data_IF_964569243682
#
_entry.id   IF_964569243682
#
_cell.length_a   1.000
_cell.length_b   1.000
_cell.length_c   1.000
_cell.angle_alpha   90.00
_cell.angle_beta   90.00
_cell.angle_gamma   90.00
#
_symmetry.space_group_name_H-M   'P 1'
#
loop_
_entity.id
_entity.type
_entity.pdbx_description
1 polymer ?
#
# COMPACT_ATOMS: atom_id res chain seq x y z
N UNK A 1 22.82 3.21 15.27
CA UNK A 1 23.50 1.81 14.13
C UNK A 1 24.39 2.90 13.56
N UNK A 2 25.77 3.26 14.58
CA UNK A 2 26.73 4.49 14.21
C UNK A 2 27.36 4.45 12.67
N UNK A 3 27.21 3.55 11.82
CA UNK A 3 27.49 3.01 10.49
C UNK A 3 26.29 3.58 9.19
N UNK A 4 25.01 4.14 9.84
CA UNK A 4 24.37 4.17 8.72
C UNK A 4 24.63 5.69 8.85
N UNK A 5 24.50 6.49 9.85
CA UNK A 5 24.59 7.87 10.47
C UNK A 5 25.97 8.95 9.82
N UNK A 6 27.10 7.51 9.67
CA UNK A 6 28.43 7.73 8.87
C UNK A 6 28.00 8.01 7.32
N UNK A 7 27.13 6.80 6.75
CA UNK A 7 27.20 6.97 5.28
C UNK A 7 26.31 7.96 4.67
N UNK A 8 25.13 8.14 6.10
CA UNK A 8 24.20 9.42 5.70
C UNK A 8 24.66 10.68 5.48
N UNK A 9 25.74 11.25 6.07
CA UNK A 9 27.08 11.95 6.31
C UNK A 9 28.30 12.73 5.26
N UNK A 10 28.38 10.93 4.86
CA UNK A 10 28.96 11.50 3.52
C UNK A 10 28.20 11.55 1.88
N UNK A 11 27.41 10.93 2.15
CA UNK A 11 26.12 10.95 1.05
C UNK A 11 25.77 12.43 0.82
N UNK A 12 25.55 12.78 1.95
CA UNK A 12 25.32 13.92 2.02
C UNK A 12 25.53 15.51 1.63
N UNK A 13 27.05 15.17 2.01
CA UNK A 13 28.38 15.91 1.38
C UNK A 13 28.59 15.95 0.05
N UNK A 14 28.72 14.70 -0.58
CA UNK A 14 28.50 14.64 -2.45
C UNK A 14 27.44 14.76 -2.87
N UNK A 15 26.43 14.88 -2.64
CA UNK A 15 25.06 14.80 -3.34
C UNK A 15 23.91 15.85 -2.96
N UNK A 16 24.46 16.52 -1.81
CA UNK A 16 23.50 17.62 -1.14
C UNK A 16 23.07 18.64 -2.32
N UNK A 17 23.73 18.71 -3.49
CA UNK A 17 23.58 19.61 -4.64
C UNK A 17 22.82 19.55 -5.80
N UNK A 18 22.71 17.97 -5.97
CA UNK A 18 21.93 17.58 -6.76
C UNK A 18 20.48 16.69 -6.57
N UNK A 19 20.41 16.28 -4.67
CA UNK A 19 19.29 16.00 -4.70
C UNK A 19 18.25 16.66 -4.55
N UNK A 20 18.28 18.76 -4.35
CA UNK A 20 17.11 19.30 -4.18
C UNK A 20 16.65 19.10 -5.55
N UNK A 21 17.19 19.47 -6.70
CA UNK A 21 16.62 19.27 -8.23
C UNK A 21 15.86 18.43 -8.59
N UNK A 22 16.36 17.37 -8.22
CA UNK A 22 15.58 15.73 -8.78
C UNK A 22 14.28 15.78 -7.44
N UNK A 23 14.13 16.04 -6.37
CA UNK A 23 13.29 16.47 -5.16
C UNK A 23 11.79 17.20 -6.25
N UNK A 24 12.52 18.34 -7.33
CA UNK A 24 11.69 19.05 -7.38
C UNK A 24 10.59 19.09 -8.69
N UNK A 25 11.44 17.47 -9.16
CA UNK A 25 10.61 17.10 -10.07
C UNK A 25 9.98 15.94 -9.68
N UNK A 26 9.91 15.22 -8.48
CA UNK A 26 9.46 14.04 -8.05
C UNK A 26 8.37 14.52 -6.87
N UNK A 27 7.40 15.78 -7.00
CA UNK A 27 7.11 16.97 -6.18
C UNK A 27 5.94 15.72 -4.98
N UNK A 28 5.73 14.60 -5.68
CA UNK A 28 4.68 13.75 -4.51
C UNK A 28 5.33 13.08 -3.72
N UNK A 29 6.78 13.21 -3.46
CA UNK A 29 7.88 12.34 -2.64
C UNK A 29 7.37 12.72 -1.54
N UNK A 30 7.20 13.85 -1.29
CA UNK A 30 7.28 14.87 0.01
C UNK A 30 5.74 14.04 1.25
N UNK A 31 4.87 14.03 0.40
CA UNK A 31 3.68 13.65 0.96
C UNK A 31 3.45 12.37 1.37
N UNK A 32 4.12 11.43 0.74
CA UNK A 32 4.51 9.58 0.85
C UNK A 32 5.35 10.13 2.06
N UNK A 33 6.17 10.43 2.10
CA UNK A 33 7.33 10.49 2.86
C UNK A 33 6.45 10.70 4.43
N UNK A 34 6.20 12.14 4.89
CA UNK A 34 4.52 12.17 5.55
C UNK A 34 4.02 11.53 5.87
N UNK A 35 3.58 10.94 4.87
CA UNK A 35 2.63 9.80 5.47
C UNK A 35 3.03 8.66 5.64
N UNK A 36 4.45 8.37 5.63
CA UNK A 36 5.19 6.98 5.97
C UNK A 36 5.60 6.72 7.18
N UNK A 37 5.82 8.62 7.91
CA UNK A 37 6.38 8.77 9.21
C UNK A 37 7.69 8.29 8.98
N UNK A 38 8.37 8.08 7.95
CA UNK A 38 9.92 8.08 8.28
C UNK A 38 10.89 9.28 8.58
N UNK A 39 11.32 9.16 9.85
CA UNK A 39 12.05 9.89 10.28
C UNK A 39 13.20 10.57 9.68
N UNK A 40 13.17 10.98 8.83
CA UNK A 40 14.75 10.53 8.16
C UNK A 40 14.07 11.69 7.28
N UNK A 41 14.93 13.03 6.77
CA UNK A 41 14.88 14.03 5.57
C UNK A 41 14.75 13.39 4.44
N UNK A 42 13.27 14.22 3.82
CA UNK A 42 13.58 14.00 2.23
C UNK A 42 14.78 13.86 1.10
N UNK A 43 15.72 14.89 1.62
CA UNK A 43 16.98 15.44 0.79
C UNK A 43 18.18 13.87 1.07
N UNK A 44 17.50 13.74 2.29
CA UNK A 44 18.68 12.58 2.76
C UNK A 44 18.59 11.08 2.15
N UNK A 45 17.27 10.75 2.75
CA UNK A 45 17.07 9.76 1.41
C UNK A 45 17.05 9.50 0.32
N UNK A 46 16.92 10.75 -0.81
CA UNK A 46 17.55 11.06 -2.06
C UNK A 46 18.68 10.73 -2.44
N UNK A 47 19.79 11.44 -1.75
CA UNK A 47 20.94 11.35 -1.25
C UNK A 47 21.69 10.14 -1.32
N UNK A 48 20.87 9.32 -0.17
CA UNK A 48 21.36 7.71 -0.23
C UNK A 48 20.93 7.06 -1.27
N UNK A 49 20.02 7.20 -1.63
CA UNK A 49 19.54 6.42 -3.07
C UNK A 49 20.67 6.95 -4.06
N UNK A 50 20.90 7.87 -4.49
CA UNK A 50 22.09 8.46 -5.42
C UNK A 50 23.50 7.93 -4.91
N UNK A 51 23.92 7.66 -3.57
CA UNK A 51 24.99 6.91 -3.13
C UNK A 51 25.05 5.48 -3.94
N UNK A 52 23.96 5.27 -3.16
CA UNK A 52 24.06 3.03 -3.55
C UNK A 52 23.83 3.07 -4.73
N UNK A 53 23.28 3.61 -5.63
CA UNK A 53 23.21 3.99 -7.23
C UNK A 53 24.71 4.06 -7.84
N UNK A 54 25.16 5.02 -7.18
CA UNK A 54 26.76 5.27 -7.68
C UNK A 54 27.95 3.74 -6.94
N UNK A 55 27.57 3.35 -5.82
CA UNK A 55 28.44 2.18 -5.76
C UNK A 55 27.73 0.85 -6.26
N UNK A 56 26.63 0.70 -7.21
CA UNK A 56 26.53 -0.35 -8.18
C UNK A 56 26.84 -0.11 -9.21
N UNK A 57 27.35 0.98 -9.53
CA UNK A 57 27.64 1.27 -10.99
C UNK A 57 29.48 0.08 -11.83
N UNK A 58 30.10 0.02 -10.60
CA UNK A 58 31.34 -0.86 -10.90
C UNK A 58 31.55 -2.03 -10.94
N UNK A 59 29.92 -2.85 -10.36
CA UNK A 59 29.14 -3.73 -11.03
C UNK A 59 27.97 -3.61 -12.29
N UNK A 60 27.71 -2.76 -12.43
CA UNK A 60 27.33 -2.82 -14.02
C UNK A 60 28.50 -2.87 -15.56
N UNK A 61 29.42 -1.80 -14.79
CA UNK A 61 30.48 -2.07 -15.89
C UNK A 61 31.16 -3.11 -15.83
N UNK A 62 31.47 -4.00 -14.95
CA UNK A 62 31.61 -5.53 -15.13
C UNK A 62 31.26 -6.29 -15.86
N UNK A 63 29.50 -5.86 -15.55
CA UNK A 63 28.53 -6.81 -15.87
C UNK A 63 29.05 -6.60 -17.50
N UNK A 64 28.90 -5.26 -18.44
CA UNK A 64 29.06 -5.38 -19.53
C UNK A 64 30.41 -5.87 -20.14
N UNK A 65 31.28 -5.36 -19.36
CA UNK A 65 32.72 -6.44 -19.66
C UNK A 65 32.45 -7.78 -19.81
N UNK A 66 32.06 -8.59 -19.21
CA UNK A 66 32.15 -9.81 -18.64
C UNK A 66 31.04 -10.49 -20.19
N UNK A 67 30.17 -9.82 -20.29
CA UNK A 67 29.04 -9.94 -21.54
C UNK A 67 29.51 -9.96 -22.66
N UNK A 68 30.32 -8.99 -23.13
CA UNK A 68 31.24 -8.59 -24.36
C UNK A 68 32.36 -10.12 -24.56
N UNK A 69 33.28 -10.31 -23.35
CA UNK A 69 34.12 -11.39 -23.36
C UNK A 69 33.39 -12.46 -23.60
N UNK A 70 32.19 -13.27 -23.05
CA UNK A 70 31.39 -14.10 -22.82
C UNK A 70 30.50 -14.55 -23.16
N UNK A 71 29.65 -13.84 -23.90
CA UNK A 71 28.24 -14.09 -24.86
C UNK A 71 27.14 -14.65 -24.03
N UNK A 72 27.57 -14.36 -22.71
CA UNK A 72 26.57 -14.73 -21.78
C UNK A 72 25.18 -14.00 -21.34
N UNK A 73 24.03 -14.44 -21.90
CA UNK A 73 22.82 -14.47 -22.44
C UNK A 73 22.13 -13.38 -20.67
N UNK A 74 22.23 -14.67 -19.30
CA UNK A 74 21.42 -13.90 -18.18
C UNK A 74 22.67 -12.77 -17.50
N UNK A 75 23.46 -12.62 -18.10
CA UNK A 75 24.11 -11.22 -17.72
C UNK A 75 23.44 -9.92 -18.50
N UNK A 76 22.74 -10.26 -18.61
CA UNK A 76 21.98 -8.52 -19.07
C UNK A 76 20.74 -8.08 -18.33
N UNK A 77 20.57 -9.28 -17.50
CA UNK A 77 19.81 -8.66 -16.22
C UNK A 77 20.24 -7.59 -15.23
N UNK A 78 21.81 -8.40 -15.26
CA UNK A 78 22.34 -8.16 -14.08
C UNK A 78 23.31 -5.90 -14.98
N UNK A 79 22.50 -5.73 -15.93
CA UNK A 79 23.40 -4.27 -16.55
C UNK A 79 22.39 -3.45 -16.09
N UNK A 80 21.22 -3.05 -15.46
CA UNK A 80 20.74 -2.22 -15.52
C UNK A 80 20.37 -2.45 -13.88
N UNK A 81 21.15 -2.74 -12.62
CA UNK A 81 21.25 -2.90 -11.52
C UNK A 81 21.09 -1.49 -10.81
N UNK A 82 21.87 -0.37 -11.32
CA UNK A 82 21.39 0.72 -10.50
C UNK A 82 20.25 1.50 -10.92
N UNK A 83 19.51 1.22 -11.73
CA UNK A 83 18.28 1.22 -12.07
C UNK A 83 17.30 0.94 -11.27
N UNK A 84 17.38 -0.54 -11.33
CA UNK A 84 16.58 -1.55 -10.30
C UNK A 84 16.73 -0.81 -8.60
N UNK A 85 17.89 -0.61 -8.49
CA UNK A 85 17.97 -0.21 -6.98
C UNK A 85 17.64 1.22 -6.43
N UNK A 86 17.52 2.48 -7.62
CA UNK A 86 16.93 3.31 -7.75
C UNK A 86 15.62 3.25 -7.51
N UNK A 87 14.48 2.32 -8.47
CA UNK A 87 13.42 1.97 -8.39
C UNK A 87 12.64 1.41 -6.98
N UNK A 88 13.84 0.61 -6.30
CA UNK A 88 13.38 -0.46 -5.21
C UNK A 88 13.35 0.86 -4.21
N UNK A 89 14.94 1.74 -4.18
CA UNK A 89 14.40 3.06 -3.28
C UNK A 89 13.30 3.90 -3.12
N UNK A 90 12.73 3.72 -4.34
CA UNK A 90 11.58 4.97 -4.53
C UNK A 90 10.28 3.75 -4.13
N UNK A 91 10.12 2.76 -4.12
CA UNK A 91 8.77 2.12 -4.03
C UNK A 91 8.74 1.64 -2.52
N UNK A 92 10.04 1.43 -1.77
CA UNK A 92 9.98 1.00 -0.14
C UNK A 92 9.20 1.97 0.53
N UNK A 93 9.22 3.43 0.40
CA UNK A 93 8.56 4.07 1.33
C UNK A 93 7.14 4.51 0.71
N UNK A 94 6.87 4.03 -0.03
CA UNK A 94 5.69 4.07 -1.00
C UNK A 94 5.01 2.98 -0.92
N UNK A 95 5.19 2.03 -0.74
CA UNK A 95 4.86 0.77 -0.18
C UNK A 95 4.78 0.79 1.43
N UNK A 96 5.54 1.14 2.45
CA UNK A 96 5.30 1.42 3.51
C UNK A 96 4.49 2.57 3.56
N UNK A 97 4.06 3.37 2.92
CA UNK A 97 3.18 4.60 3.49
C UNK A 97 1.46 3.62 3.17
N UNK A 98 1.33 2.83 2.25
CA UNK A 98 0.50 2.30 1.73
C UNK A 98 0.00 0.97 2.32
N UNK A 99 0.96 0.27 2.96
CA UNK A 99 0.67 -0.45 4.10
C UNK A 99 0.24 0.03 5.29
N UNK A 100 0.78 0.92 5.83
CA UNK A 100 0.32 1.79 6.96
C UNK A 100 -1.69 2.22 6.68
N UNK A 101 -1.57 2.88 5.08
CA UNK A 101 -2.52 3.71 5.16
C UNK A 101 -3.58 2.27 5.16
N UNK A 102 -3.49 1.14 4.65
CA UNK A 102 -4.33 0.10 4.83
C UNK A 102 -4.23 -0.52 5.69
N UNK A 103 -3.41 -0.51 6.77
CA UNK A 103 -3.31 -1.01 8.24
C UNK A 103 -4.73 -0.45 8.97
N UNK A 104 -4.67 1.23 9.12
CA UNK A 104 -5.39 2.48 9.31
C UNK A 104 -6.48 2.22 8.91
N UNK A 105 -6.76 1.76 7.50
CA UNK A 105 -8.18 1.80 6.51
C UNK A 105 -8.72 0.39 7.02
N UNK A 106 -8.15 -0.48 7.69
CA UNK A 106 -9.07 -2.07 7.98
C UNK A 106 -9.63 -1.28 9.24
N UNK A 107 -8.72 -0.90 10.23
CA UNK A 107 -9.02 -0.70 12.08
C UNK A 107 -9.64 0.93 11.83
N UNK A 108 -9.85 1.50 11.40
CA UNK A 108 -11.16 2.57 10.82
C UNK A 108 -12.63 2.35 11.64
N UNK A 109 -13.29 1.42 10.59
CA UNK A 109 -14.62 1.43 10.99
C UNK A 109 -14.92 0.81 13.12
N UNK A 110 -13.68 -0.54 13.61
CA UNK A 110 -13.88 -0.65 14.99
C UNK A 110 -13.25 0.85 15.40
N UNK A 111 -12.65 1.25 15.35
CA UNK A 111 -12.26 2.74 16.12
C UNK A 111 -13.25 3.74 16.11
N UNK A 112 -14.06 3.65 14.85
CA UNK A 112 -14.99 4.64 14.94
C UNK A 112 -16.49 4.36 15.36
N UNK A 113 -16.43 3.06 15.65
CA UNK A 113 -17.54 2.37 16.54
C UNK A 113 -16.97 2.33 17.69
N UNK A 114 -15.86 2.25 18.29
CA UNK A 114 -15.65 2.50 19.76
C UNK A 114 -15.49 3.86 20.01
N UNK A 115 -15.26 4.68 19.20
CA UNK A 115 -15.10 6.11 20.23
C UNK A 115 -16.86 6.60 19.69
N UNK A 116 -17.74 5.98 18.84
CA UNK A 116 -19.08 6.28 19.39
C UNK A 116 -19.81 5.75 20.50
N UNK A 117 -19.32 4.10 20.57
CA UNK A 117 -20.14 3.66 21.99
C UNK A 117 -19.66 4.20 23.06
N UNK A 118 -18.25 4.92 23.12
CA UNK A 118 -18.23 5.28 24.33
C UNK A 118 -18.32 7.08 24.74
N UNK A 119 -18.95 7.17 23.13
CA UNK A 119 -19.61 9.15 23.15
C UNK A 119 -20.78 8.82 23.41
N UNK A 120 -21.67 7.68 22.93
CA UNK A 120 -23.34 7.34 23.62
C UNK A 120 -23.26 6.68 24.81
N UNK A 121 -22.05 6.34 25.53
CA UNK A 121 -22.28 6.03 27.26
C UNK A 121 -21.99 7.49 27.88
N UNK A 122 -21.84 8.77 27.19
CA UNK A 122 -21.43 9.81 27.88
C UNK A 122 -20.31 10.18 28.42
N UNK A 123 -18.90 9.17 27.86
CA UNK A 123 -17.48 9.81 27.77
C UNK A 123 -17.64 10.24 26.44
N UNK A 124 -16.83 11.77 27.06
CA UNK A 124 -16.27 12.81 26.28
C UNK A 124 -14.93 12.24 25.17
N UNK A 125 -15.34 12.75 23.86
CA UNK A 125 -14.53 11.94 22.79
C UNK A 125 -12.96 11.80 22.98
N UNK A 126 -12.12 12.60 23.52
CA UNK A 126 -11.27 13.02 23.86
C UNK A 126 -10.58 11.64 24.70
N UNK A 127 -11.24 11.78 25.86
CA UNK A 127 -11.14 10.28 26.88
C UNK A 127 -11.40 9.23 25.78
N UNK A 128 -12.62 8.91 25.15
CA UNK A 128 -12.63 7.79 24.10
C UNK A 128 -11.30 7.46 23.45
N UNK A 129 -10.77 8.77 22.74
CA UNK A 129 -9.44 8.76 22.34
C UNK A 129 -7.71 8.14 23.23
N UNK A 130 -8.20 8.37 24.36
CA UNK A 130 -7.12 8.59 25.22
C UNK A 130 -7.25 6.76 25.61
N UNK A 131 -8.45 6.26 26.13
CA UNK A 131 -8.50 4.60 26.01
C UNK A 131 -8.22 3.87 24.38
N UNK A 132 -8.52 4.62 23.25
CA UNK A 132 -8.18 3.69 22.04
C UNK A 132 -6.35 3.40 21.88
N UNK A 133 -5.74 4.71 22.68
CA UNK A 133 -4.66 4.63 22.79
C UNK A 133 -3.74 3.22 23.18
N UNK A 134 -4.42 2.94 24.18
CA UNK A 134 -4.17 1.69 24.89
C UNK A 134 -4.46 0.11 24.35
N UNK A 135 -5.63 0.28 23.63
CA UNK A 135 -6.14 -1.12 22.69
C UNK A 135 -4.64 -1.51 22.25
N UNK A 136 -4.61 -2.99 22.35
CA UNK A 136 -3.81 -3.96 21.29
C UNK A 136 -4.20 -4.30 20.40
N UNK A 137 -5.66 -4.26 20.00
CA UNK A 137 -6.60 -5.12 19.31
C UNK A 137 -6.51 -3.89 17.92
N UNK A 138 -5.93 -2.80 18.15
CA UNK A 138 -5.78 -2.23 16.77
C UNK A 138 -4.42 -1.50 16.96
N UNK A 139 -3.30 -1.65 16.43
CA UNK A 139 -2.33 -1.08 16.93
C UNK A 139 -2.11 0.34 15.86
N UNK A 140 -2.47 -0.23 14.54
CA UNK A 140 -2.40 1.26 13.68
C UNK A 140 -3.28 2.26 14.37
N UNK A 141 -4.34 2.32 14.53
CA UNK A 141 -5.40 3.68 15.01
C UNK A 141 -4.56 3.56 16.64
N UNK A 142 -4.52 2.64 17.66
CA UNK A 142 -3.72 3.06 18.79
C UNK A 142 -2.50 3.88 18.61
N UNK A 143 -1.78 3.68 17.76
CA UNK A 143 -0.76 4.58 17.36
C UNK A 143 -0.69 6.08 17.22
N UNK A 144 -2.11 6.38 15.63
CA UNK A 144 -2.61 7.66 15.41
C UNK A 144 -2.98 8.02 17.38
N UNK A 145 -3.69 7.61 17.58
CA UNK A 145 -4.38 7.97 19.10
C UNK A 145 -3.43 8.71 19.65
N UNK A 146 -2.44 7.98 20.01
CA UNK A 146 -1.14 8.09 20.83
C UNK A 146 -0.27 9.68 20.09
N UNK A 147 -0.58 9.40 19.46
CA UNK A 147 -0.24 10.94 18.47
C UNK A 147 -1.07 12.21 19.49
N UNK A 148 -2.14 12.12 19.45
CA UNK A 148 -2.82 13.15 19.23
C UNK A 148 -2.80 13.30 21.12
N UNK A 149 -2.95 12.33 21.46
CA UNK A 149 -2.49 12.39 23.29
C UNK A 149 -1.59 12.86 23.39
N UNK A 150 -0.45 12.57 22.63
CA UNK A 150 1.07 13.28 22.94
C UNK A 150 0.79 14.76 22.48
N UNK A 151 0.51 15.59 21.49
CA UNK A 151 -0.02 16.41 21.49
C UNK A 151 -1.05 17.17 22.46
N UNK A 152 -1.79 16.53 22.76
CA UNK A 152 -2.44 17.41 24.09
C UNK A 152 -1.63 17.16 25.50
N UNK A 153 -1.06 16.11 25.80
CA UNK A 153 -0.57 16.17 27.38
C UNK A 153 0.92 16.50 27.45
N UNK A 154 2.22 16.37 26.71
CA UNK A 154 3.54 16.83 26.50
C UNK A 154 3.57 17.88 26.00
N UNK A 155 2.83 18.38 24.56
CA UNK A 155 2.83 19.85 24.15
C UNK A 155 1.60 20.31 24.97
N UNK A 156 0.84 20.17 25.76
CA UNK A 156 -0.25 21.09 26.22
C UNK A 156 -1.34 21.62 25.08
N UNK A 157 -1.26 21.47 23.66
CA UNK A 157 -1.86 21.78 22.82
C UNK A 157 -3.48 21.38 23.43
N UNK A 158 -4.57 22.44 22.89
CA UNK A 158 -5.66 22.03 22.88
C UNK A 158 -6.24 20.88 22.10
N UNK A 159 -7.61 20.17 23.01
CA UNK A 159 -7.87 18.95 21.96
C UNK A 159 -8.45 18.97 20.67
N UNK A 160 -9.27 20.10 20.77
CA UNK A 160 -9.82 20.28 19.16
C UNK A 160 -8.72 20.81 18.19
N UNK A 161 -7.41 21.54 18.62
CA UNK A 161 -6.87 21.80 17.55
C UNK A 161 -5.76 20.27 17.45
N UNK A 162 -5.75 19.91 18.45
CA UNK A 162 -4.45 18.55 18.51
C UNK A 162 -5.20 17.66 17.48
N UNK A 163 -6.55 17.49 17.43
CA UNK A 163 -7.81 15.84 16.34
C UNK A 163 -7.84 17.09 15.17
N UNK A 164 -7.76 18.46 14.65
CA UNK A 164 -7.63 19.50 13.86
C UNK A 164 -6.31 19.01 13.15
N UNK A 165 -5.63 18.88 13.94
CA UNK A 165 -4.01 18.87 13.46
C UNK A 165 -3.65 17.38 12.76
N UNK A 166 -3.92 16.37 13.76
CA UNK A 166 -3.84 15.19 13.23
C UNK A 166 -5.18 14.65 11.75
N UNK A 167 -6.09 15.01 11.96
CA UNK A 167 -6.90 15.11 10.74
C UNK A 167 -6.39 15.47 8.98
N UNK A 168 -5.31 16.59 9.34
CA UNK A 168 -5.22 17.47 7.70
C UNK A 168 -3.85 16.57 7.73
N UNK A 169 -2.88 16.35 9.29
CA UNK A 169 -1.61 15.03 8.92
C UNK A 169 -1.78 13.53 8.39
N UNK A 170 -3.19 13.04 8.52
CA UNK A 170 -3.01 11.55 8.13
C UNK A 170 -3.32 11.15 6.94
N UNK A 171 -2.52 10.30 6.43
CA UNK A 171 -2.66 10.08 4.92
C UNK A 171 -4.09 9.37 4.82
N UNK A 172 -5.04 8.94 5.60
CA UNK A 172 -6.01 8.17 5.39
C UNK A 172 -7.13 9.37 5.40
N UNK A 173 -7.67 9.31 3.71
CA UNK A 173 -8.75 10.69 3.56
C UNK A 173 -10.08 10.36 4.42
N UNK A 174 -10.34 8.72 5.01
CA UNK A 174 -11.59 8.39 5.84
C UNK A 174 -11.38 8.65 7.50
N UNK A 175 -10.64 9.22 7.78
CA UNK A 175 -10.01 9.03 8.84
C UNK A 175 -10.18 11.12 9.61
N UNK A 176 -9.50 11.69 8.43
CA UNK A 176 -9.33 12.76 8.26
C UNK A 176 -11.05 13.09 8.19
N UNK A 177 -11.98 12.62 7.50
CA UNK A 177 -13.27 13.11 7.31
C UNK A 177 -14.24 12.80 8.91
N UNK A 178 -13.50 11.96 9.32
CA UNK A 178 -14.01 11.23 10.47
C UNK A 178 -13.78 12.90 11.97
N UNK A 179 -12.04 12.85 11.81
CA UNK A 179 -11.70 13.91 12.87
C UNK A 179 -12.29 15.31 12.43
N UNK A 180 -12.15 15.55 11.59
CA UNK A 180 -12.52 17.37 10.92
C UNK A 180 -14.19 17.35 10.85
N UNK A 181 -15.14 16.01 11.04
CA UNK A 181 -16.17 16.15 10.75
C UNK A 181 -16.72 16.36 12.34
N UNK A 182 -15.79 15.94 13.28
CA UNK A 182 -16.32 15.35 14.73
C UNK A 182 -15.82 17.08 15.17
N UNK A 183 -14.71 17.58 14.86
CA UNK A 183 -14.25 19.28 15.20
C UNK A 183 -14.95 19.80 14.34
N UNK A 184 -15.76 19.80 13.99
CA UNK A 184 -16.71 20.67 12.61
C UNK A 184 -18.30 20.75 14.07
N UNK A 185 -18.41 19.54 13.87
CA UNK A 185 -19.79 19.72 14.92
C UNK A 185 -19.61 19.99 16.24
N UNK A 186 -18.13 19.65 17.15
CA UNK A 186 -17.77 20.59 18.48
C UNK A 186 -17.94 21.93 18.14
N UNK A 187 -17.48 22.88 17.15
CA UNK A 187 -17.14 24.04 16.78
C UNK A 187 -18.87 24.95 16.77
N UNK A 188 -19.74 23.88 15.97
CA UNK A 188 -21.00 24.23 15.70
C UNK A 188 -21.57 24.15 17.14
N UNK A 189 -21.61 23.35 17.86
CA UNK A 189 -22.21 23.08 18.98
C UNK A 189 -23.59 22.17 19.23
N UNK A 190 -23.17 21.23 17.75
CA UNK A 190 -23.75 20.36 17.24
C UNK A 190 -24.00 19.25 18.36
N UNK A 191 -24.71 17.76 18.29
CA UNK A 191 -24.92 16.84 18.15
C UNK A 191 -23.74 15.74 18.15
N UNK A 192 -22.69 15.71 18.90
CA UNK A 192 -21.52 14.96 18.42
C UNK A 192 -21.91 13.24 18.57
N UNK A 193 -22.53 13.09 19.55
CA UNK A 193 -23.10 11.59 19.78
C UNK A 193 -23.97 10.55 18.27
N UNK A 194 -24.63 11.38 17.67
CA UNK A 194 -25.27 11.59 17.00
C UNK A 194 -24.50 11.33 15.33
N UNK A 195 -23.93 12.52 15.29
CA UNK A 195 -22.95 12.62 14.24
C UNK A 195 -21.88 11.62 14.02
N UNK A 196 -21.36 10.94 15.68
CA UNK A 196 -20.49 10.34 15.71
C UNK A 196 -20.73 8.53 15.36
N UNK A 197 -22.26 8.40 15.98
CA UNK A 197 -23.19 7.04 15.47
C UNK A 197 -23.37 6.86 13.93
N UNK A 198 -23.22 8.41 13.23
CA UNK A 198 -24.03 7.92 11.97
C UNK A 198 -22.82 7.90 11.02
N UNK A 199 -21.78 8.63 10.98
CA UNK A 199 -20.08 8.37 10.52
C UNK A 199 -19.99 7.12 10.75
N UNK A 200 -19.99 6.53 11.85
CA UNK A 200 -19.63 5.16 12.40
C UNK A 200 -19.98 4.45 11.69
N UNK A 201 -21.56 4.40 11.21
CA UNK A 201 -22.21 3.28 10.49
C UNK A 201 -22.19 3.50 9.29
N UNK A 202 -21.99 4.75 8.20
CA UNK A 202 -21.04 5.03 7.09
C UNK A 202 -20.21 4.43 6.74
N UNK A 203 -19.08 4.04 7.80
CA UNK A 203 -17.90 3.89 7.60
C UNK A 203 -18.10 2.24 7.51
N UNK A 204 -18.73 1.67 8.23
CA UNK A 204 -19.04 0.19 8.12
C UNK A 204 -19.85 0.05 7.08
N UNK A 205 -21.36 0.79 6.65
CA UNK A 205 -21.81 0.37 5.30
C UNK A 205 -20.78 0.64 3.89
N UNK A 206 -19.48 1.55 3.79
CA UNK A 206 -19.02 1.47 2.94
C UNK A 206 -18.03 0.97 2.71
N UNK A 207 -17.52 0.26 3.75
CA UNK A 207 -16.87 -1.41 3.93
C UNK A 207 -17.33 -2.60 3.50
N UNK A 208 -18.77 -2.81 3.77
CA UNK A 208 -19.81 -3.79 3.24
C UNK A 208 -19.64 -3.89 2.37
N UNK A 209 -20.35 -2.66 1.68
CA UNK A 209 -20.14 -2.63 0.15
C UNK A 209 -18.98 -2.89 -0.63
N UNK A 210 -17.94 -1.90 0.03
CA UNK A 210 -16.67 -2.75 -0.75
C UNK A 210 -16.49 -4.60 -1.24
N UNK A 211 -16.53 -4.97 0.33
CA UNK A 211 -16.90 -6.35 0.47
C UNK A 211 -17.64 -7.12 -1.00
N UNK A 212 -18.78 -6.55 -0.87
CA UNK A 212 -19.83 -6.92 -1.33
C UNK A 212 -19.40 -7.18 -3.23
N UNK A 213 -19.23 -5.90 -3.83
CA UNK A 213 -18.61 -5.46 -4.95
C UNK A 213 -16.95 -6.43 -5.61
N UNK A 214 -16.46 -6.73 -4.57
CA UNK A 214 -15.21 -7.34 -4.75
C UNK A 214 -15.96 -9.06 -4.56
N UNK A 215 -16.70 -9.65 -3.94
CA UNK A 215 -17.02 -11.15 -4.33
C UNK A 215 -18.48 -10.59 -5.48
N UNK A 216 -18.83 -9.60 -5.61
CA UNK A 216 -19.34 -9.50 -7.43
C UNK A 216 -18.37 -9.95 -8.61
N UNK A 217 -17.42 -9.43 -8.25
CA UNK A 217 -15.78 -9.21 -9.21
C UNK A 217 -15.63 -11.10 -8.95
N UNK A 218 -15.36 -11.29 -8.65
CA UNK A 218 -14.65 -12.60 -8.69
C UNK A 218 -15.70 -13.87 -9.17
N UNK A 219 -16.94 -13.56 -8.58
CA UNK A 219 -18.48 -14.33 -9.34
C UNK A 219 -18.36 -13.90 -10.83
N UNK A 220 -17.86 -13.00 -11.47
CA UNK A 220 -18.25 -12.72 -12.75
C UNK A 220 -16.70 -13.12 -13.49
N UNK A 221 -15.59 -13.52 -12.76
CA UNK A 221 -14.52 -13.78 -13.28
C UNK A 221 -14.65 -15.38 -13.38
N UNK A 222 -15.40 -16.10 -12.59
CA UNK A 222 -16.03 -17.24 -12.22
C UNK A 222 -17.05 -18.07 -13.42
N UNK A 223 -17.77 -17.09 -13.40
CA UNK A 223 -18.50 -16.91 -15.05
C UNK A 223 -17.84 -17.19 -16.39
N UNK A 224 -16.66 -16.02 -16.31
CA UNK A 224 -16.21 -15.87 -17.67
C UNK A 224 -15.22 -16.75 -17.42
N UNK A 225 -14.58 -17.38 -16.28
CA UNK A 225 -13.79 -18.61 -16.26
C UNK A 225 -14.56 -19.88 -16.89
N UNK A 226 -15.40 -20.17 -16.68
CA UNK A 226 -16.06 -21.56 -16.55
C UNK A 226 -16.71 -21.15 -18.63
N UNK A 227 -17.02 -19.88 -18.40
CA UNK A 227 -17.53 -19.62 -20.55
C UNK A 227 -16.25 -20.15 -20.85
N UNK A 228 -15.17 -19.58 -20.75
CA UNK A 228 -13.87 -20.06 -21.43
C UNK A 228 -13.21 -21.45 -21.50
N UNK A 229 -13.44 -22.07 -20.40
CA UNK A 229 -13.12 -23.17 -20.22
C UNK A 229 -14.09 -24.68 -21.03
N UNK A 230 -15.37 -24.18 -21.07
CA UNK A 230 -16.63 -25.00 -21.64
C UNK A 230 -16.18 -24.58 -23.27
N UNK A 231 -16.09 -23.45 -23.64
CA UNK A 231 -15.71 -22.92 -25.24
C UNK A 231 -14.65 -23.61 -25.25
N UNK A 232 -13.44 -23.34 -25.09
CA UNK A 232 -11.96 -23.84 -25.16
C UNK A 232 -11.91 -25.64 -25.17
N UNK A 233 -12.70 -26.35 -24.43
CA UNK A 233 -13.08 -27.90 -24.01
C UNK A 233 -13.74 -28.37 -25.35
N UNK A 234 -15.18 -27.75 -26.45
CA UNK A 234 -15.95 -27.66 -26.99
C UNK A 234 -15.43 -27.58 -28.54
N UNK A 235 -14.48 -26.57 -28.79
CA UNK A 235 -13.47 -26.21 -29.74
C UNK A 235 -12.40 -27.44 -30.07
N UNK A 236 -11.99 -27.82 -28.58
CA UNK A 236 -10.71 -28.91 -28.87
C UNK A 236 -11.47 -30.04 -29.39
N UNK A 237 -12.28 -30.58 -28.72
CA UNK A 237 -13.30 -31.49 -29.00
C UNK A 237 -13.58 -32.03 -30.84
N UNK A 238 -14.24 -30.73 -31.41
CA UNK A 238 -14.56 -30.70 -32.44
C UNK A 238 -13.32 -30.87 -33.27
N UNK A 239 -12.37 -30.22 -33.40
CA UNK A 239 -11.27 -30.29 -33.61
C UNK A 239 -9.96 -31.73 -33.62
N UNK A 240 -10.34 -32.11 -32.17
CA UNK A 240 -9.81 -33.82 -32.35
C UNK A 240 -10.87 -34.52 -33.17
N UNK A 241 -11.72 -34.26 -32.90
CA UNK A 241 -12.93 -35.38 -33.88
C UNK A 241 -13.32 -35.12 -35.29
N UNK A 242 -13.03 -34.13 -35.89
CA UNK A 242 -12.47 -33.78 -37.48
C UNK A 242 -11.10 -34.05 -37.76
N UNK A 243 -9.77 -34.15 -36.99
CA UNK A 243 -9.00 -34.99 -37.17
C UNK A 243 -9.11 -36.72 -37.25
N UNK A 244 -9.65 -37.54 -36.77
CA UNK A 244 -10.33 -38.54 -36.25
C UNK A 244 -11.37 -39.14 -37.70
N UNK A 245 -11.57 -38.28 -37.90
CA UNK A 245 -12.01 -38.92 -39.62
C UNK A 245 -11.51 -38.64 -40.62
N UNK A 246 -10.62 -37.85 -40.89
CA UNK A 246 -9.55 -37.41 -41.77
C UNK A 246 -8.42 -38.91 -41.52
N UNK A 247 -8.08 -38.85 -40.57
CA UNK A 247 -7.09 -39.83 -39.95
C UNK A 247 -7.33 -41.60 -40.35
N UNK A 248 -7.47 -41.87 -41.73
CA UNK A 248 -7.74 -43.40 -42.02
C UNK A 248 -6.37 -43.96 -42.08
N UNK A 249 -5.55 -44.44 -40.42
CA UNK A 249 -4.88 -45.25 -40.22
C UNK A 249 -3.58 -44.90 -39.58
N UNK A 250 -3.71 -45.80 -37.81
CA UNK A 250 -2.65 -45.54 -37.00
C UNK A 250 -2.36 -44.38 -36.06
N UNK A 251 -3.43 -43.38 -36.28
CA UNK A 251 -3.03 -42.23 -35.45
C UNK A 251 -4.05 -42.11 -34.42
N UNK A 252 -4.90 -42.33 -34.72
CA UNK A 252 -6.78 -42.54 -33.44
C UNK A 252 -6.29 -42.49 -32.12
N UNK A 253 -5.46 -43.73 -32.00
CA UNK A 253 -5.12 -43.93 -30.46
C UNK A 253 -4.78 -42.86 -29.65
N UNK A 254 -3.53 -42.06 -30.24
CA UNK A 254 -2.77 -40.84 -30.19
C UNK A 254 -3.81 -40.08 -29.76
N UNK A 255 -4.57 -39.42 -30.60
CA UNK A 255 -4.94 -38.14 -30.60
C UNK A 255 -6.52 -38.27 -29.50
N UNK A 256 -6.97 -39.24 -29.22
CA UNK A 256 -7.59 -39.67 -28.21
C UNK A 256 -6.99 -39.55 -26.07
N UNK A 257 -6.04 -40.35 -26.57
CA UNK A 257 -5.12 -39.99 -25.31
C UNK A 257 -4.75 -38.48 -25.04
N UNK A 258 -4.71 -37.96 -25.76
CA UNK A 258 -3.99 -36.78 -25.72
C UNK A 258 -5.73 -36.02 -25.38
N UNK A 259 -6.11 -35.71 -25.95
CA UNK A 259 -7.65 -35.31 -25.40
C UNK A 259 -7.81 -35.87 -23.95
N UNK A 260 -7.73 -37.06 -23.25
CA UNK A 260 -8.05 -37.32 -22.12
C UNK A 260 -7.27 -36.89 -20.94
N UNK A 261 -5.98 -36.24 -21.27
CA UNK A 261 -5.02 -36.15 -20.69
C UNK A 261 -5.18 -34.60 -20.31
N UNK A 262 -5.62 -33.29 -21.36
CA UNK A 262 -5.36 -32.55 -21.28
C UNK A 262 -6.69 -31.32 -21.02
N UNK A 263 -8.04 -32.37 -20.51
CA UNK A 263 -8.76 -31.96 -20.05
C UNK A 263 -9.74 -33.38 -18.61
N UNK A 264 -8.33 -33.83 -17.98
CA UNK A 264 -8.81 -34.08 -16.52
C UNK A 264 -7.61 -33.22 -15.58
#
# INVERSE_FOLDING_TARGET
MPFLESLEAWSFRIFGGVAPSFLKHVFEFKGYLERAKIKIYPATYVSLMFFIALLTLPVSIASLVLLYLYGFLPLLFLVPIPFYVMIGFLLIPMSKASDRASALEREMPFAATYISVMASGGIAPYISFKRLAEVELMPAMSSEAREIIKDVEIFGIDPLTAIEKAAKENPLDVFRDFLSGYASTVIIGGDITHFLERKAEDIFKTRAMRVKVAAERLGMLLETFIIVMVLMSLSFYILFSVESIYSIGMSTYSSMLLYTYLFT
#
